data_IF_994100238997
#
_entry.id   IF_994100238997
#
_cell.length_a   1.000
_cell.length_b   1.000
_cell.length_c   1.000
_cell.angle_alpha   90.00
_cell.angle_beta   90.00
_cell.angle_gamma   90.00
#
_symmetry.space_group_name_H-M   'P 1'
#
loop_
_entity.id
_entity.type
_entity.pdbx_description
1 polymer ?
#
# COMPACT_ATOMS: atom_id res chain seq x y z
N UNK A 1 0.63 13.04 -0.75
CA UNK A 1 -1.02 12.36 0.14
C UNK A 1 -0.43 11.03 -0.26
N UNK A 2 -0.73 10.16 0.92
CA UNK A 2 -0.82 8.72 1.46
C UNK A 2 -0.57 8.05 -0.55
N UNK A 3 -1.22 8.33 -1.49
CA UNK A 3 -1.01 7.51 -2.77
C UNK A 3 0.06 8.01 -3.47
N UNK A 4 0.88 9.46 -2.84
CA UNK A 4 2.03 9.49 -3.93
C UNK A 4 3.23 9.21 -3.44
N UNK A 5 3.22 8.54 -1.70
CA UNK A 5 4.04 7.64 -1.11
C UNK A 5 4.23 6.56 -1.70
N UNK A 6 2.58 5.71 -1.59
CA UNK A 6 2.80 4.34 -2.22
C UNK A 6 2.95 4.08 -3.60
N UNK A 7 2.48 5.02 -4.19
CA UNK A 7 3.56 5.01 -6.02
C UNK A 7 4.90 5.39 -6.36
N UNK A 8 5.43 5.77 -5.19
CA UNK A 8 6.88 5.66 -5.11
C UNK A 8 7.55 4.53 -4.97
N UNK A 9 7.32 3.60 -4.93
CA UNK A 9 7.74 2.37 -4.04
C UNK A 9 7.04 1.62 -4.62
N UNK A 10 7.96 0.46 -5.32
CA UNK A 10 7.67 -0.78 -6.14
C UNK A 10 7.79 -2.10 -4.62
N UNK A 11 7.94 -1.86 -3.66
CA UNK A 11 7.70 -2.74 -2.73
C UNK A 11 6.44 -2.40 -1.66
N UNK A 12 5.86 -2.91 -0.73
CA UNK A 12 5.27 -3.12 0.45
C UNK A 12 6.06 -2.58 1.33
N UNK A 13 5.13 -1.39 1.37
CA UNK A 13 5.38 -0.29 2.77
C UNK A 13 4.81 -0.44 4.13
N UNK A 14 5.52 -0.82 5.43
CA UNK A 14 4.71 -1.42 6.75
C UNK A 14 3.97 0.68 7.01
N UNK A 15 2.77 0.40 7.92
CA UNK A 15 2.20 1.88 8.10
C UNK A 15 3.25 2.58 8.54
N UNK A 16 4.21 2.39 9.30
CA UNK A 16 5.03 3.16 9.88
C UNK A 16 6.30 3.62 9.22
N UNK A 17 6.41 2.68 8.40
CA UNK A 17 7.24 3.30 7.24
C UNK A 17 6.61 4.44 6.36
N UNK A 18 5.24 4.16 5.84
CA UNK A 18 4.27 5.11 5.41
C UNK A 18 4.17 6.68 6.00
N UNK A 19 4.24 5.92 7.33
CA UNK A 19 3.72 7.60 8.19
C UNK A 19 5.23 8.70 8.37
N UNK A 20 6.12 7.69 8.33
CA UNK A 20 7.61 8.82 8.43
C UNK A 20 8.00 9.19 7.12
N UNK A 21 7.10 8.75 5.87
CA UNK A 21 7.93 9.42 4.62
C UNK A 21 6.61 10.46 4.39
N UNK A 22 5.52 10.71 4.73
CA UNK A 22 4.60 11.49 4.68
C UNK A 22 5.24 12.60 4.93
N UNK A 23 5.11 13.79 4.62
CA UNK A 23 5.26 15.66 4.83
C UNK A 23 5.01 16.02 5.58
N UNK A 24 3.88 15.72 6.12
CA UNK A 24 3.02 16.12 7.63
C UNK A 24 2.52 15.15 8.22
N UNK A 25 2.38 15.16 9.81
CA UNK A 25 2.29 13.87 10.58
C UNK A 25 1.19 13.64 10.24
N UNK A 26 0.85 12.43 10.40
CA UNK A 26 -0.84 12.05 10.09
C UNK A 26 -1.08 10.94 11.21
N UNK A 27 -2.27 10.58 11.91
CA UNK A 27 -2.78 10.08 12.73
C UNK A 27 -2.98 8.52 11.94
N UNK A 28 -2.75 7.40 12.78
CA UNK A 28 -2.99 6.18 12.67
C UNK A 28 -3.95 6.20 11.93
N UNK A 29 -5.02 6.01 12.98
CA UNK A 29 -6.54 5.95 12.31
C UNK A 29 -7.09 6.85 10.90
N UNK A 30 -6.36 7.79 10.46
CA UNK A 30 -6.53 8.87 9.40
C UNK A 30 -5.73 7.83 8.54
N UNK A 31 -4.58 7.01 8.84
CA UNK A 31 -3.47 6.27 7.99
C UNK A 31 -4.63 5.56 7.29
N UNK A 32 -4.89 4.93 8.45
CA UNK A 32 -6.04 2.95 8.25
C UNK A 32 -7.38 3.57 7.43
N UNK A 33 -7.71 4.70 7.64
CA UNK A 33 -9.05 5.00 6.83
C UNK A 33 -8.75 5.20 5.52
N UNK A 34 -7.82 5.81 5.11
CA UNK A 34 -6.91 6.22 3.84
C UNK A 34 -6.72 4.84 3.11
N UNK A 35 -5.84 3.92 3.73
CA UNK A 35 -5.29 2.73 3.43
C UNK A 35 -6.71 1.25 2.98
N UNK A 36 -7.59 1.57 3.99
CA UNK A 36 -8.98 0.88 3.85
C UNK A 36 -9.67 1.33 2.46
N UNK A 37 -9.82 3.18 2.25
CA UNK A 37 -10.80 3.29 1.51
C UNK A 37 -10.12 3.06 -0.32
N UNK A 38 -8.74 3.48 0.09
CA UNK A 38 -7.86 2.46 -1.34
C UNK A 38 -8.21 0.88 -1.70
N UNK A 39 -8.24 0.54 -0.54
CA UNK A 39 -8.21 -1.29 -0.32
C UNK A 39 -9.63 -1.60 -1.35
N UNK A 40 -10.36 -0.39 -0.94
CA UNK A 40 -11.91 -1.17 -1.23
C UNK A 40 -12.19 -0.44 -2.80
N UNK A 41 -11.40 0.19 -3.39
CA UNK A 41 -11.27 1.08 -4.97
C UNK A 41 -10.36 -0.29 -5.41
N UNK A 42 -9.42 -1.17 -5.04
CA UNK A 42 -8.91 -1.82 -5.66
C UNK A 42 -7.41 -1.04 -5.98
N UNK A 43 -6.88 -0.29 -5.67
CA UNK A 43 -5.68 0.53 -5.97
C UNK A 43 -4.58 0.09 -4.89
N UNK A 44 -4.76 -0.63 -3.96
CA UNK A 44 -3.82 -1.07 -2.87
C UNK A 44 -4.68 -2.46 -2.06
N UNK A 45 -3.21 -3.39 -2.35
CA UNK A 45 -3.19 -4.81 -1.58
C UNK A 45 -2.36 -4.48 -0.09
N UNK A 46 -3.58 -5.00 0.62
CA UNK A 46 -2.72 -4.74 2.04
C UNK A 46 -2.37 -6.52 2.74
N UNK A 47 -0.96 -6.93 3.25
CA UNK A 47 -0.97 -8.45 3.74
C UNK A 47 0.60 -8.20 4.51
N UNK A 48 0.90 -9.39 5.15
CA UNK A 48 1.93 -9.18 6.05
C UNK A 48 3.31 -8.96 5.81
N UNK A 49 3.52 -8.18 4.69
CA UNK A 49 4.02 -7.48 4.40
C UNK A 49 4.38 -5.87 4.54
N UNK A 50 3.36 -5.24 4.38
CA UNK A 50 2.68 -3.73 4.29
C UNK A 50 1.65 -3.95 3.30
N UNK A 51 1.47 -2.85 2.56
CA UNK A 51 0.75 -2.02 1.84
C UNK A 51 1.42 -1.44 0.74
N UNK A 52 1.06 -1.75 -0.46
CA UNK A 52 1.36 -1.97 -1.87
C UNK A 52 0.12 -0.85 -2.92
N UNK A 53 0.18 -0.37 -3.73
CA UNK A 53 -0.30 0.33 -4.84
C UNK A 53 -0.47 -0.51 -5.28
N UNK A 54 -1.70 -1.39 -5.76
CA UNK A 54 -1.90 -2.47 -6.78
C UNK A 54 -2.66 -1.81 -8.36
N UNK A 55 -2.92 -0.77 -8.34
CA UNK A 55 -3.57 -0.09 -9.28
C UNK A 55 -2.07 0.22 -10.35
N UNK A 56 -1.57 -0.58 -11.04
CA UNK A 56 -0.46 -0.81 -11.63
C UNK A 56 -0.26 -1.49 -12.75
N UNK A 57 -0.85 -0.91 -14.09
CA UNK A 57 -0.52 -1.13 -15.40
C UNK A 57 0.22 -2.57 -15.88
N UNK A 58 0.84 -3.32 -14.46
CA UNK A 58 1.90 -4.15 -15.06
C UNK A 58 1.54 -5.68 -14.77
N UNK A 59 1.45 -6.34 -15.38
CA UNK A 59 1.00 -8.28 -15.12
C UNK A 59 1.45 -8.67 -14.32
N UNK A 60 3.05 -8.76 -14.76
CA UNK A 60 3.97 -9.03 -13.65
C UNK A 60 4.43 -8.83 -12.31
N UNK A 61 3.51 -7.61 -11.84
CA UNK A 61 3.27 -7.34 -10.27
C UNK A 61 2.58 -8.46 -9.66
N UNK A 62 1.63 -9.00 -10.31
CA UNK A 62 0.22 -9.91 -10.01
C UNK A 62 0.83 -10.94 -9.36
N UNK A 63 1.84 -12.14 -10.42
CA UNK A 63 2.20 -12.94 -10.07
C UNK A 63 3.00 -13.33 -8.56
N UNK A 64 3.98 -12.16 -8.79
CA UNK A 64 4.04 -12.29 -6.98
C UNK A 64 3.46 -12.12 -5.50
N UNK A 65 2.55 -11.12 -6.08
CA UNK A 65 1.17 -11.60 -4.75
C UNK A 65 0.16 -12.72 -4.63
N UNK A 66 0.21 -13.41 -6.03
CA UNK A 66 -0.63 -14.45 -5.70
C UNK A 66 0.48 -15.35 -5.07
N UNK A 67 2.02 -15.90 -5.15
CA UNK A 67 3.17 -16.30 -4.18
C UNK A 67 2.84 -16.16 -2.84
N UNK A 68 2.20 -15.51 -2.46
CA UNK A 68 2.08 -14.99 -0.95
C UNK A 68 0.92 -15.16 -0.49
N UNK A 69 -0.13 -15.15 -1.15
CA UNK A 69 -1.28 -15.76 -0.38
C UNK A 69 -1.25 -17.47 -0.05
N UNK A 70 -0.21 -18.19 -0.66
CA UNK A 70 -0.31 -19.55 -0.94
C UNK A 70 0.21 -20.25 0.08
N UNK A 71 1.00 -19.22 1.15
CA UNK A 71 1.75 -19.75 2.16
C UNK A 71 0.82 -19.72 3.55
#
# INVERSE_FOLDING_TARGET
>A
MVESVLRKFDEPLSLNRIKGLLPRKMMHAALRQAIDHYKRLGCVAEGSKGVMWTLNVQPEFWKVVEAWEAR
#
